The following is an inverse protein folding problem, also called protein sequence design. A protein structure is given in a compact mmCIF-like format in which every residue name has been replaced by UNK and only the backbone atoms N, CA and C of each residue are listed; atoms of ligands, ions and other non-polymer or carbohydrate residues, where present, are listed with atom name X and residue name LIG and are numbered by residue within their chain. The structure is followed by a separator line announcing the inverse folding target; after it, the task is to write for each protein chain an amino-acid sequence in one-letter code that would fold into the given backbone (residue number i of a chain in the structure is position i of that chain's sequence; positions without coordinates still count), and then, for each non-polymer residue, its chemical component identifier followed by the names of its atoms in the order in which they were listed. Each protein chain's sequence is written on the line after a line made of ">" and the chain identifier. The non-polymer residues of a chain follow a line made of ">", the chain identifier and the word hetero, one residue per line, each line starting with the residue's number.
data_IF_142282915893
#
_entry.id   IF_142282915893
#
_cell.length_a   1.000
_cell.length_b   1.000
_cell.length_c   1.000
_cell.angle_alpha   90.00
_cell.angle_beta   90.00
_cell.angle_gamma   90.00
#
_symmetry.space_group_name_H-M   'P 1'
#
loop_
_entity.id
_entity.type
_entity.pdbx_description
1 polymer ?
#
# COMPACT_ATOMS: atom_id res chain seq x y z
N UNK A 1 -6.49 -15.90 3.82
CA UNK A 1 -6.14 -17.17 3.69
C UNK A 1 -3.89 -17.31 4.35
N UNK A 2 -3.19 -18.44 4.46
CA UNK A 2 -2.58 -18.07 5.11
C UNK A 2 -1.64 -16.93 5.17
N UNK A 3 -0.82 -16.60 5.55
CA UNK A 3 0.13 -15.37 5.23
C UNK A 3 1.35 -15.77 4.57
N UNK A 4 1.63 -14.83 3.43
CA UNK A 4 2.94 -15.28 2.14
C UNK A 4 3.73 -14.69 3.12
N UNK A 5 5.40 -15.26 3.16
CA UNK A 5 6.39 -14.94 3.91
C UNK A 5 6.67 -13.42 3.18
N UNK A 6 7.26 -12.50 3.98
CA UNK A 6 7.99 -11.29 3.23
C UNK A 6 8.97 -11.63 2.06
N UNK A 7 9.36 -10.87 0.60
CA UNK A 7 10.21 -11.31 -0.18
C UNK A 7 11.59 -10.51 0.54
N UNK A 8 13.10 -11.08 1.22
CA UNK A 8 13.60 -10.69 1.19
C UNK A 8 14.55 -10.24 -0.39
N UNK A 9 14.85 -8.38 -0.40
CA UNK A 9 15.09 -7.80 -1.31
C UNK A 9 16.63 -8.33 -1.55
N UNK A 10 17.98 -8.57 -2.65
CA UNK A 10 19.31 -8.58 -2.63
C UNK A 10 19.59 -7.22 -2.93
N UNK A 11 19.27 -6.29 -3.28
CA UNK A 11 19.60 -4.71 -3.01
C UNK A 11 19.50 -3.98 -1.64
N UNK A 12 18.57 -4.83 -1.09
CA UNK A 12 18.18 -4.34 0.48
C UNK A 12 17.18 -3.36 0.47
N UNK A 13 16.91 -2.62 -0.80
CA UNK A 13 15.84 -1.58 -1.52
C UNK A 13 14.73 -1.89 -1.13
N UNK A 14 13.46 -1.46 -0.51
CA UNK A 14 11.91 -1.80 -0.66
C UNK A 14 10.77 -0.29 -1.03
N UNK A 15 10.41 -0.94 -1.43
CA UNK A 15 9.08 0.07 -1.72
C UNK A 15 7.86 -0.24 -0.47
N UNK A 16 7.64 0.52 0.60
CA UNK A 16 7.21 0.03 1.50
C UNK A 16 5.59 0.97 1.75
N UNK A 17 4.37 0.12 2.09
CA UNK A 17 3.22 1.04 2.06
C UNK A 17 2.63 0.52 3.53
N UNK A 18 2.01 2.04 4.54
CA UNK A 18 1.30 1.33 5.62
C UNK A 18 -0.34 2.54 5.54
N UNK A 19 -1.22 1.92 5.79
CA UNK A 19 -2.56 2.43 5.97
C UNK A 19 -3.09 2.06 7.37
N UNK A 20 -4.03 3.69 7.68
CA UNK A 20 -5.02 3.51 8.84
C UNK A 20 -5.72 2.23 8.56
N UNK A 21 -6.03 2.05 10.12
CA UNK A 21 -7.30 0.57 10.35
C UNK A 21 -8.46 1.51 9.53
N UNK A 22 -9.56 0.41 8.96
CA UNK A 22 -10.48 1.62 8.32
C UNK A 22 -10.68 2.69 7.65
N UNK A 23 -9.44 2.64 6.71
CA UNK A 23 -8.64 4.24 5.82
C UNK A 23 -8.86 5.42 6.31
N UNK A 24 -8.57 5.00 8.17
CA UNK A 24 -8.78 6.78 9.00
C UNK A 24 -8.44 7.25 8.54
N UNK A 25 -8.06 8.53 8.88
CA UNK A 25 -7.06 9.67 8.58
C UNK A 25 -6.07 9.25 9.61
N UNK A 26 -4.55 9.42 9.27
CA UNK A 26 -3.71 8.97 10.46
C UNK A 26 -2.63 10.02 10.93
N UNK A 27 -2.89 11.20 9.71
CA UNK A 27 -2.44 12.39 9.92
C UNK A 27 -3.43 13.61 9.68
N UNK A 28 -4.34 13.77 10.94
CA UNK A 28 -5.20 14.67 11.09
C UNK A 28 -4.73 16.36 11.00
N UNK A 29 -3.81 16.44 11.73
CA UNK A 29 -2.99 17.80 11.77
C UNK A 29 -1.46 17.85 11.77
N UNK A 30 -1.04 18.79 11.10
CA UNK A 30 0.07 19.12 10.53
C UNK A 30 1.54 18.45 11.26
N UNK A 31 0.97 19.18 12.92
CA UNK A 31 1.96 18.20 13.89
C UNK A 31 2.28 16.80 13.55
N UNK A 32 1.07 16.09 13.33
CA UNK A 32 0.92 13.97 12.83
C UNK A 32 2.06 14.56 12.08
N UNK A 33 2.31 15.06 10.95
CA UNK A 33 3.37 14.44 9.61
C UNK A 33 4.38 14.82 10.02
N UNK A 34 5.10 16.10 10.79
CA UNK A 34 5.96 16.23 11.03
C UNK A 34 6.21 15.22 12.98
N UNK A 35 5.51 14.80 13.39
CA UNK A 35 6.40 13.74 14.41
C UNK A 35 6.55 12.85 13.31
N UNK A 36 5.73 11.96 12.45
CA UNK A 36 6.27 10.95 11.97
C UNK A 36 7.46 11.10 10.66
N UNK A 37 7.98 12.59 10.12
CA UNK A 37 9.17 13.27 9.85
C UNK A 37 10.60 12.73 10.98
N UNK A 38 9.81 13.41 12.37
CA UNK A 38 10.87 13.32 13.08
C UNK A 38 10.93 11.60 13.58
N UNK A 39 10.39 10.72 13.69
CA UNK A 39 10.43 9.36 13.96
C UNK A 39 11.09 8.75 13.34
N UNK A 40 10.91 8.81 11.74
CA UNK A 40 11.85 8.19 10.64
C UNK A 40 13.04 8.60 10.59
N UNK A 41 13.37 9.78 10.98
CA UNK A 41 14.69 10.75 11.39
C UNK A 41 15.42 10.10 12.39
N UNK A 42 14.97 9.92 14.02
CA UNK A 42 15.47 9.64 14.47
C UNK A 42 15.91 7.84 14.76
N UNK A 43 15.16 7.33 14.07
CA UNK A 43 15.30 5.71 13.55
C UNK A 43 16.43 5.54 12.55
N UNK A 44 16.14 6.37 11.72
CA UNK A 44 17.48 6.23 10.70
C UNK A 44 18.63 6.44 11.38
N UNK A 45 19.27 7.09 12.07
CA UNK A 45 20.04 7.38 13.05
C UNK A 45 20.35 5.90 14.12
N UNK A 46 19.24 5.61 14.26
CA UNK A 46 19.72 4.06 15.41
C UNK A 46 19.79 3.07 14.34
N UNK A 47 19.43 3.03 13.63
CA UNK A 47 18.96 2.13 12.67
C UNK A 47 20.21 1.84 11.56
N UNK A 48 20.44 3.24 11.13
CA UNK A 48 21.60 3.77 10.21
C UNK A 48 20.89 2.47 8.25
N UNK A 49 19.61 2.81 8.58
CA UNK A 49 19.09 3.01 7.02
C UNK A 49 19.08 3.98 6.05
N UNK A 50 19.14 3.75 5.01
CA UNK A 50 19.22 5.19 3.84
C UNK A 50 17.46 5.62 3.66
N UNK A 51 16.53 6.19 3.74
CA UNK A 51 15.83 6.93 2.94
C UNK A 51 15.96 7.39 1.69
N UNK A 52 15.32 7.05 0.69
CA UNK A 52 15.03 7.76 -0.54
C UNK A 52 13.55 8.67 -0.96
N UNK A 53 12.72 8.21 -0.68
CA UNK A 53 11.70 8.59 -0.67
C UNK A 53 10.30 8.45 0.32
N UNK A 54 9.75 9.68 0.79
CA UNK A 54 8.62 9.21 1.77
C UNK A 54 7.14 10.09 0.86
N UNK A 55 6.21 9.74 0.91
CA UNK A 55 4.93 10.34 0.83
C UNK A 55 3.90 10.01 2.09
N UNK A 56 3.72 11.04 2.72
CA UNK A 56 2.63 10.97 3.92
C UNK A 56 1.25 11.36 3.40
N UNK A 57 0.66 10.45 3.02
CA UNK A 57 -1.31 11.09 3.04
C UNK A 57 -2.28 10.68 3.82
N UNK A 58 -2.87 11.66 3.58
CA UNK A 58 -4.02 11.49 4.48
C UNK A 58 -4.05 10.51 5.57
N UNK A 59 -4.51 9.12 4.82
CA UNK A 59 -4.73 8.16 5.80
C UNK A 59 -3.73 6.58 5.59
N UNK A 60 -2.68 6.89 5.11
CA UNK A 60 -1.53 5.73 4.63
C UNK A 60 -0.32 6.69 3.92
N UNK A 61 0.43 5.86 3.98
CA UNK A 61 2.20 6.68 3.94
C UNK A 61 2.67 5.76 2.86
N UNK A 62 3.49 6.11 2.02
CA UNK A 62 4.42 5.15 1.22
C UNK A 62 5.83 5.80 2.05
N UNK A 63 6.99 4.74 1.37
CA UNK A 63 8.45 4.90 1.88
C UNK A 63 9.00 3.92 0.85
N UNK A 64 10.59 4.71 0.31
CA UNK A 64 11.67 3.67 -0.28
C UNK A 64 12.57 4.04 0.40
N UNK A 65 13.06 3.02 0.93
CA UNK A 65 14.13 2.63 2.10
C UNK A 65 15.13 1.15 1.58
N UNK A 66 16.00 1.83 2.10
CA UNK A 66 17.18 0.67 2.29
C UNK A 66 17.36 0.42 3.68
N UNK A 67 17.89 -1.16 3.83
CA UNK A 67 18.01 -1.58 5.16
C UNK A 67 19.22 -1.11 5.33
N UNK A 68 19.31 -1.36 6.63
CA UNK A 68 20.60 -0.97 7.46
C UNK A 68 21.25 -2.22 8.32
N UNK A 69 21.57 -1.43 9.68
CA UNK A 69 21.91 -2.73 10.78
C UNK A 69 21.17 -3.56 10.99
N UNK A 70 19.36 -2.98 11.05
CA UNK A 70 18.77 -3.49 11.58
C UNK A 70 17.81 -4.19 10.48
N UNK A 71 16.84 -5.83 9.95
CA UNK A 71 16.48 -5.64 8.78
C UNK A 71 15.10 -5.14 9.39
N UNK A 72 14.36 -4.56 8.03
CA UNK A 72 13.35 -3.88 7.92
C UNK A 72 12.10 -3.67 8.81
N UNK A 73 11.64 -4.95 9.42
CA UNK A 73 10.77 -5.45 10.05
C UNK A 73 10.57 -4.82 11.43
N UNK A 74 11.74 -4.80 11.91
CA UNK A 74 12.49 -4.42 12.92
C UNK A 74 12.40 -2.53 12.90
N UNK A 75 13.09 -2.16 11.87
CA UNK A 75 12.80 -0.76 11.74
C UNK A 75 11.34 -0.43 11.68
N UNK A 76 10.79 -1.08 10.84
CA UNK A 76 9.01 -0.64 10.86
C UNK A 76 8.80 -0.80 11.87
N UNK A 77 9.00 -1.81 12.93
CA UNK A 77 8.18 -1.82 14.37
C UNK A 77 8.74 -0.99 15.36
N UNK A 78 9.63 -0.12 15.07
CA UNK A 78 10.31 1.09 15.84
C UNK A 78 9.26 2.10 15.18
N UNK A 79 9.21 2.37 14.41
CA UNK A 79 8.90 3.86 13.07
C UNK A 79 7.27 3.75 13.45
N UNK A 80 6.44 2.62 13.10
CA UNK A 80 5.08 2.42 13.82
C UNK A 80 4.93 2.44 14.97
N UNK A 81 5.73 1.92 16.43
CA UNK A 81 5.35 1.61 17.43
C UNK A 81 5.72 2.94 18.23
N UNK A 82 6.74 3.90 17.86
CA UNK A 82 6.29 5.10 17.94
C UNK A 82 5.40 5.90 18.10
N UNK A 83 5.10 5.93 16.93
CA UNK A 83 4.55 7.11 16.10
C UNK A 83 2.94 6.60 16.74
N UNK A 84 2.84 5.03 16.78
CA UNK A 84 1.35 4.75 17.38
C UNK A 84 1.31 4.93 18.54
N UNK A 85 2.20 5.20 19.89
CA UNK A 85 2.05 5.57 21.20
C UNK A 85 2.26 6.87 21.23
N UNK A 86 2.64 7.79 20.41
CA UNK A 86 2.26 9.24 20.29
C UNK A 86 0.99 9.72 20.28
N UNK A 87 0.66 8.83 18.64
CA UNK A 87 -1.06 9.25 18.11
C UNK A 87 -2.25 8.70 19.47
N UNK A 88 -1.79 7.60 19.63
CA UNK A 88 -2.80 7.42 20.63
C UNK A 88 -2.56 8.02 22.06
N UNK A 89 -1.76 8.45 22.86
CA UNK A 89 -1.45 9.68 23.72
C UNK A 89 -2.02 11.13 23.42
N UNK A 90 -1.95 11.41 22.28
CA UNK A 90 -2.37 12.92 21.52
C UNK A 90 -3.90 12.81 21.63
N UNK A 91 -4.52 11.63 20.79
CA UNK A 91 -6.04 11.70 20.79
C UNK A 91 -6.57 10.66 21.44
N UNK A 92 -5.86 10.56 22.68
CA UNK A 92 -6.87 9.69 23.90
C UNK A 92 -7.29 8.59 23.52
N UNK A 93 -6.93 7.35 22.74
CA UNK A 93 -6.81 6.49 22.09
C UNK A 93 -6.36 4.76 22.46
N UNK A 94 -6.89 4.04 22.49
CA UNK A 94 -6.71 3.08 22.86
C UNK A 94 -6.69 1.68 21.25
N UNK A 95 -5.60 1.09 20.98
CA UNK A 95 -5.70 -0.02 20.37
C UNK A 95 -4.72 0.27 18.90
N UNK A 96 -4.71 0.37 17.78
CA UNK A 96 -4.46 -0.12 16.21
C UNK A 96 -4.70 0.70 15.65
N UNK A 97 -3.45 2.04 15.57
CA UNK A 97 -3.95 3.07 14.46
C UNK A 97 -3.67 2.27 13.08
N UNK A 98 -2.62 1.27 12.26
CA UNK A 98 -2.79 0.52 10.71
C UNK A 98 -3.37 -0.68 11.18
N UNK A 99 -3.86 -0.86 9.77
CA UNK A 99 -4.67 -1.52 9.43
C UNK A 99 -4.19 -2.95 9.61
N UNK A 100 -2.90 -3.42 8.89
CA UNK A 100 -2.12 -4.50 9.07
C UNK A 100 -0.55 -4.16 9.18
N UNK A 101 0.61 -5.41 8.78
CA UNK A 101 1.76 -4.70 8.65
C UNK A 101 1.90 -4.40 7.50
N UNK A 102 3.10 -3.60 7.26
CA UNK A 102 3.76 -3.05 6.27
C UNK A 102 3.73 -3.93 5.57
N UNK A 103 3.26 -3.78 3.79
CA UNK A 103 3.35 -3.84 2.81
C UNK A 103 4.95 -3.38 2.39
N UNK A 104 4.98 -4.52 1.66
CA UNK A 104 6.98 -4.29 1.02
C UNK A 104 6.99 -5.01 -0.77
N UNK A 105 7.50 -4.42 -1.10
CA UNK A 105 8.12 -4.40 -2.53
C UNK A 105 9.58 -4.77 -2.53
N UNK A 106 10.37 -6.03 -3.16
CA UNK A 106 11.92 -5.71 -2.97
C UNK A 106 11.88 -4.81 -4.49
N UNK A 107 13.43 -4.57 -4.55
CA UNK A 107 13.36 -3.08 -5.76
C UNK A 107 14.52 -3.65 -5.75
N UNK A 108 15.01 -4.24 -7.40
CA UNK A 108 16.29 -4.73 -7.76
C UNK A 108 16.91 -4.37 -9.27
N UNK A 109 15.98 -3.41 -9.74
CA UNK A 109 16.68 -2.43 -10.69
C UNK A 109 16.44 -1.15 -10.79
N UNK A 110 17.35 -0.37 -10.96
CA UNK A 110 17.83 0.97 -11.08
C UNK A 110 16.30 2.01 -11.77
N UNK A 111 16.01 0.88 -13.04
CA UNK A 111 14.93 1.69 -14.29
C UNK A 111 13.74 0.96 -13.09
N UNK A 112 13.63 0.34 -12.18
CA UNK A 112 12.17 0.53 -11.37
C UNK A 112 11.91 0.87 -10.29
N UNK A 113 13.37 1.33 -9.59
CA UNK A 113 13.69 2.16 -8.44
C UNK A 113 13.28 3.83 -9.04
N UNK A 114 13.55 4.03 -10.06
CA UNK A 114 13.15 5.09 -11.13
C UNK A 114 11.71 5.47 -10.41
N UNK A 115 11.01 4.91 -11.35
CA UNK A 115 9.82 4.22 -11.52
C UNK A 115 8.80 4.24 -10.30
N UNK A 116 9.50 3.40 -9.21
CA UNK A 116 8.67 3.71 -7.99
C UNK A 116 8.91 5.57 -6.99
N UNK A 117 10.26 5.57 -7.43
CA UNK A 117 10.03 7.24 -6.81
C UNK A 117 9.41 8.48 -8.04
N UNK A 118 8.87 8.04 -8.63
CA UNK A 118 8.08 9.05 -9.68
C UNK A 118 6.51 8.54 -8.86
N UNK A 119 6.38 7.42 -8.42
CA UNK A 119 4.84 7.21 -8.57
C UNK A 119 4.88 7.60 -7.00
N UNK A 120 5.95 7.02 -6.08
CA UNK A 120 5.62 8.13 -4.30
C UNK A 120 5.70 9.33 -4.63
N UNK A 121 6.25 10.10 -5.70
CA UNK A 121 6.08 11.80 -5.31
C UNK A 121 4.80 12.20 -6.16
N UNK A 122 4.33 11.68 -7.19
CA UNK A 122 3.27 11.93 -7.85
C UNK A 122 2.10 10.99 -7.27
N UNK A 123 1.73 10.29 -5.76
CA UNK A 123 1.20 10.20 -5.22
C UNK A 123 -0.28 11.21 -4.72
N UNK A 124 0.36 12.50 -4.35
CA UNK A 124 -0.45 13.32 -4.05
C UNK A 124 -0.96 14.11 -5.74
N UNK A 125 -0.71 13.59 -6.63
CA UNK A 125 -1.26 14.39 -7.76
C UNK A 125 -2.47 13.52 -8.39
N UNK A 126 -1.91 12.04 -8.42
CA UNK A 126 -2.89 11.21 -8.71
C UNK A 126 -4.43 11.33 -7.39
N UNK A 127 -4.15 11.69 -6.65
CA UNK A 127 -5.32 12.04 -5.40
C UNK A 127 -5.94 12.76 -5.67
N UNK A 128 -5.22 14.22 -6.58
CA UNK A 128 -5.79 15.28 -7.06
C UNK A 128 -6.10 16.62 -5.47
N UNK A 129 -4.65 16.16 -4.87
CA UNK A 129 -4.73 17.28 -3.97
C UNK A 129 -3.70 18.10 -4.04
N UNK A 130 -3.26 17.98 -4.93
CA UNK A 130 -2.32 18.95 -5.56
C UNK A 130 -2.26 19.36 -6.81
N UNK A 131 -1.73 20.48 -7.67
CA UNK A 131 -1.68 20.53 -9.47
C UNK A 131 -0.27 20.07 -9.81
N UNK A 132 0.23 20.56 -8.67
CA UNK A 132 2.27 20.45 -8.72
C UNK A 132 2.75 19.59 -7.35
N UNK A 133 3.96 18.64 -7.86
CA UNK A 133 4.63 17.99 -6.91
C UNK A 133 5.35 18.72 -5.72
N UNK A 134 5.82 19.68 -5.83
CA UNK A 134 5.99 20.56 -5.24
C UNK A 134 5.37 21.39 -4.56
N UNK A 135 3.84 21.54 -4.67
CA UNK A 135 3.31 21.94 -3.47
C UNK A 135 2.68 20.95 -2.24
N UNK A 136 2.94 19.79 -2.40
CA UNK A 136 2.81 19.62 -1.52
C UNK A 136 4.04 18.96 -0.36
N UNK A 137 3.85 19.48 0.78
CA UNK A 137 4.87 19.40 1.53
C UNK A 137 5.23 18.30 2.06
N UNK A 138 4.38 17.26 2.10
CA UNK A 138 4.91 15.91 3.15
C UNK A 138 5.24 15.04 2.61
N UNK A 139 6.21 15.53 1.71
CA UNK A 139 7.04 14.54 0.97
C UNK A 139 8.31 15.10 0.97
N UNK A 140 10.04 14.36 1.03
CA UNK A 140 11.11 14.86 0.63
C UNK A 140 11.31 14.79 -0.87
N UNK A 141 10.55 15.82 -1.97
CA UNK A 141 10.78 15.98 -3.21
C UNK A 141 11.90 17.09 -3.76
N UNK A 142 11.68 18.43 -2.06
CA UNK A 142 12.33 19.54 -1.83
C UNK A 142 13.51 18.97 -1.47
N UNK A 143 14.44 17.90 -0.85
CA UNK A 143 15.26 17.63 -0.59
C UNK A 143 16.37 17.93 -2.19
N UNK A 144 15.98 16.64 -2.82
CA UNK A 144 16.49 16.41 -4.65
C UNK A 144 16.91 18.11 -4.84
N UNK A 145 15.75 18.89 -4.87
CA UNK A 145 16.07 20.67 -5.06
C UNK A 145 17.04 20.83 -4.75
N UNK A 146 16.93 21.60 -3.10
CA UNK A 146 17.62 21.67 -2.16
C UNK A 146 18.81 21.39 -1.74
N UNK A 147 18.59 19.73 -1.84
CA UNK A 147 19.86 19.56 -0.67
C UNK A 147 19.35 18.76 0.41
N UNK A 148 19.84 17.77 1.39
CA UNK A 148 19.94 17.41 2.78
C UNK A 148 20.23 16.66 2.89
N UNK A 149 20.52 16.35 4.46
CA UNK A 149 21.63 15.15 4.75
C UNK A 149 20.75 14.41 5.58
N UNK A 150 19.27 14.20 5.25
CA UNK A 150 18.56 13.56 5.56
C UNK A 150 17.89 12.41 4.90
N UNK A 151 18.12 12.54 3.70
CA UNK A 151 17.83 11.67 2.46
C UNK A 151 18.94 11.30 1.76
N UNK A 152 19.07 9.74 1.02
CA UNK A 152 19.80 9.36 0.23
C UNK A 152 19.81 10.23 -0.82
N UNK A 153 19.61 11.05 -1.34
CA UNK A 153 19.59 12.32 -2.76
C UNK A 153 20.19 11.49 -3.72
N UNK A 154 21.91 11.50 -3.15
CA UNK A 154 23.07 11.43 -4.11
C UNK A 154 22.97 10.09 -4.70
N UNK A 155 22.42 9.36 -4.25
CA UNK A 155 22.22 8.20 -5.09
C UNK A 155 21.48 7.97 -6.15
N UNK A 156 20.51 8.63 -6.05
CA UNK A 156 19.98 8.87 -7.55
C UNK A 156 20.02 9.73 -8.26
N UNK A 157 20.60 10.99 -8.13
CA UNK A 157 21.07 12.10 -8.56
C UNK A 157 22.38 11.37 -9.24
N UNK A 158 23.61 10.72 -8.79
CA UNK A 158 24.36 10.00 -9.49
C UNK A 158 23.54 9.14 -10.72
N UNK A 159 22.69 8.31 -10.38
CA UNK A 159 21.76 7.52 -11.72
C UNK A 159 21.88 8.42 -12.88
N UNK A 160 21.41 9.68 -12.49
CA UNK A 160 20.73 10.42 -13.77
C UNK A 160 21.90 11.14 -14.39
N UNK A 161 22.98 11.88 -13.51
CA UNK A 161 23.80 12.56 -13.98
C UNK A 161 25.05 12.69 -13.41
N UNK A 162 26.10 12.73 -13.28
CA UNK A 162 27.49 13.17 -12.95
C UNK A 162 27.82 14.54 -12.58
N UNK A 163 27.00 15.65 -13.56
CA UNK A 163 26.93 16.94 -12.64
C UNK A 163 25.58 16.96 -12.17
N UNK A 164 25.69 17.70 -10.75
CA UNK A 164 24.72 17.88 -10.43
C UNK A 164 23.15 18.24 -10.66
N UNK A 165 23.69 19.55 -11.54
CA UNK A 165 22.71 20.12 -11.65
C UNK A 165 22.25 19.88 -13.02
N UNK A 166 22.67 18.72 -13.88
CA UNK A 166 22.07 18.19 -14.92
C UNK A 166 21.61 17.37 -14.14
N UNK A 167 21.97 16.33 -13.46
CA UNK A 167 20.84 15.60 -12.34
C UNK A 167 19.70 15.81 -11.93
N UNK A 168 19.41 17.37 -11.73
CA UNK A 168 18.14 17.97 -10.66
C UNK A 168 17.48 18.05 -11.47
N UNK A 169 18.03 18.59 -12.98
CA UNK A 169 16.82 19.01 -14.28
C UNK A 169 16.46 17.54 -14.16
N UNK A 170 17.31 16.69 -15.00
CA UNK A 170 16.46 15.07 -15.30
C UNK A 170 15.89 14.38 -14.24
N UNK A 171 15.93 14.71 -13.41
CA UNK A 171 15.09 14.61 -11.75
C UNK A 171 13.96 15.13 -11.92
N UNK A 172 13.71 16.38 -11.95
CA UNK A 172 12.57 17.00 -12.10
C UNK A 172 11.42 16.74 -13.44
N UNK A 173 12.23 16.28 -14.57
CA UNK A 173 11.57 15.82 -16.13
C UNK A 173 11.29 14.55 -15.80
N UNK A 174 11.71 13.62 -15.14
CA UNK A 174 11.83 11.96 -14.87
C UNK A 174 10.35 12.14 -14.06
N UNK A 175 10.35 13.09 -12.72
CA UNK A 175 9.30 13.18 -11.46
C UNK A 175 8.30 13.44 -12.45
N UNK A 176 7.93 14.84 -13.14
CA UNK A 176 6.46 15.50 -13.57
C UNK A 176 6.43 14.64 -14.71
N UNK A 177 6.89 13.74 -15.26
CA UNK A 177 6.62 13.28 -16.68
C UNK A 177 5.49 11.70 -16.44
N UNK A 178 4.23 12.38 -17.45
CA UNK A 178 2.66 11.33 -17.30
C UNK A 178 3.41 10.14 -17.69
N UNK A 179 2.68 9.17 -17.05
CA UNK A 179 3.14 7.80 -16.80
C UNK A 179 1.41 7.25 -16.78
N UNK A 180 1.60 5.77 -16.71
CA UNK A 180 0.78 4.45 -16.04
C UNK A 180 1.42 3.18 -15.28
N UNK A 181 2.23 4.38 -14.62
CA UNK A 181 2.95 3.53 -13.95
C UNK A 181 2.42 2.52 -12.68
N UNK A 182 2.24 1.02 -12.97
CA UNK A 182 1.83 0.07 -11.62
C UNK A 182 3.27 -0.03 -10.58
N UNK A 183 2.85 0.01 -9.74
CA UNK A 183 3.85 -0.14 -8.32
C UNK A 183 2.86 -0.75 -7.37
N UNK A 184 3.28 -1.01 -6.10
CA UNK A 184 2.63 -1.70 -5.43
C UNK A 184 1.85 -0.56 -4.87
N UNK A 185 0.43 -1.18 -4.49
CA UNK A 185 -0.61 -0.08 -4.07
C UNK A 185 -1.46 -0.91 -3.04
N UNK A 186 -2.08 -0.40 -2.98
CA UNK A 186 -3.57 -0.60 -1.58
C UNK A 186 -5.00 -1.17 -2.29
N UNK A 187 -4.58 -1.97 -3.13
CA UNK A 187 -5.84 -2.38 -4.08
C UNK A 187 -7.04 -2.55 -3.39
N UNK A 188 -8.03 -1.75 -4.27
CA UNK A 188 -9.32 -1.53 -3.30
C UNK A 188 -9.93 -2.99 -3.72
N UNK A 189 -10.16 -4.09 -3.11
CA UNK A 189 -11.28 -5.01 -3.67
C UNK A 189 -12.64 -4.74 -2.54
N UNK A 190 -13.40 -3.77 -3.32
CA UNK A 190 -14.96 -3.38 -2.72
C UNK A 190 -15.02 -5.19 -2.48
N UNK A 191 -15.78 -5.28 -1.23
CA UNK A 191 -16.02 -6.57 -1.60
C UNK A 191 -17.53 -6.55 -1.15
N UNK A 192 -17.97 -7.03 -2.14
CA UNK A 192 -19.29 -7.22 -2.66
C UNK A 192 -20.17 -7.66 -1.60
N UNK A 193 -21.42 -6.48 -1.31
CA UNK A 193 -21.95 -6.86 0.08
C UNK A 193 -23.36 -8.29 -0.08
N UNK A 194 -23.76 -8.96 0.62
CA UNK A 194 -24.56 -9.51 0.80
C UNK A 194 -25.31 -9.15 0.18
N UNK A 195 -25.96 -8.68 -0.05
CA UNK A 195 -27.14 -7.96 -0.97
C UNK A 195 -26.91 -8.12 -2.37
N UNK A 196 -25.79 -7.31 -2.86
CA UNK A 196 -25.29 -7.62 -4.43
C UNK A 196 -24.38 -8.94 -4.18
N UNK A 197 -24.20 -9.61 -3.61
CA UNK A 197 -24.04 -11.41 -3.51
C UNK A 197 -25.06 -12.30 -4.29
N UNK A 198 -26.29 -12.02 -3.68
CA UNK A 198 -27.66 -12.60 -3.49
C UNK A 198 -28.52 -11.84 -5.02
N UNK A 199 -28.05 -11.08 -4.98
CA UNK A 199 -28.49 -10.18 -6.52
C UNK A 199 -28.13 -10.88 -7.83
N UNK A 200 -26.43 -11.30 -7.36
CA UNK A 200 -25.63 -11.98 -8.30
C UNK A 200 -26.39 -13.15 -8.79
N UNK A 201 -26.66 -14.07 -7.21
CA UNK A 201 -26.66 -15.83 -7.54
C UNK A 201 -27.85 -15.47 -8.10
N UNK A 202 -28.98 -14.54 -7.41
CA UNK A 202 -30.46 -15.45 -8.31
C UNK A 202 -29.84 -14.94 -9.78
N UNK A 203 -29.57 -13.48 -10.11
CA UNK A 203 -29.79 -13.88 -11.84
C UNK A 203 -28.82 -14.54 -12.39
N UNK A 204 -27.54 -14.98 -11.91
CA UNK A 204 -26.57 -16.33 -12.67
C UNK A 204 -27.72 -17.32 -12.62
N UNK A 205 -27.91 -17.46 -11.75
CA UNK A 205 -27.88 -19.33 -11.67
C UNK A 205 -29.73 -19.23 -12.01
N UNK A 206 -30.46 -17.72 -12.26
CA UNK A 206 -31.75 -18.09 -12.79
C UNK A 206 -32.74 -18.36 -11.77
N UNK A 207 -32.44 -18.06 -10.40
CA UNK A 207 -33.64 -18.39 -9.59
C UNK A 207 -34.04 -17.24 -8.86
N UNK A 208 -34.93 -17.48 -7.78
CA UNK A 208 -36.33 -16.47 -6.49
C UNK A 208 -35.53 -16.22 -5.62
N UNK A 209 -34.93 -17.43 -5.11
CA UNK A 209 -34.27 -17.63 -3.58
C UNK A 209 -32.72 -18.14 -4.02
N UNK A 210 -31.60 -17.63 -3.23
CA UNK A 210 -30.04 -17.83 -3.11
C UNK A 210 -30.18 -19.65 -2.62
N UNK A 211 -31.39 -20.07 -2.00
CA UNK A 211 -31.23 -21.68 -1.02
C UNK A 211 -31.39 -22.25 -2.50
N UNK A 212 -32.32 -22.19 -3.31
CA UNK A 212 -32.59 -22.73 -4.70
C UNK A 212 -31.55 -23.59 -5.66
N UNK A 213 -30.34 -22.68 -5.56
CA UNK A 213 -29.43 -23.70 -6.05
C UNK A 213 -28.85 -24.90 -5.46
N UNK A 214 -29.48 -25.34 -3.99
CA UNK A 214 -29.36 -26.35 -3.26
C UNK A 214 -30.06 -27.51 -4.33
N UNK A 215 -31.56 -27.19 -5.09
CA UNK A 215 -32.45 -28.36 -6.28
C UNK A 215 -31.67 -28.75 -7.56
N UNK A 216 -30.31 -27.80 -8.13
CA UNK A 216 -29.69 -28.30 -8.69
C UNK A 216 -29.27 -29.74 -8.51
N UNK A 217 -28.99 -30.26 -10.01
CA UNK A 217 -27.71 -31.41 -9.97
C UNK A 217 -26.48 -30.90 -9.77
N UNK A 218 -25.89 -31.86 -9.38
CA UNK A 218 -24.44 -31.91 -8.78
C UNK A 218 -23.66 -30.98 -9.95
N UNK A 219 -23.58 -31.70 -10.84
CA UNK A 219 -22.78 -31.10 -12.82
C UNK A 219 -23.71 -29.54 -12.81
N UNK A 220 -24.95 -28.94 -12.51
CA UNK A 220 -25.09 -27.78 -12.77
C UNK A 220 -24.75 -26.74 -11.71
N UNK A 221 -25.29 -27.34 -10.18
CA UNK A 221 -24.81 -26.57 -9.09
C UNK A 221 -23.23 -26.25 -9.26
N UNK A 222 -22.13 -27.38 -9.11
CA UNK A 222 -21.23 -27.28 -9.26
C UNK A 222 -20.66 -26.09 -10.15
N UNK A 223 -21.29 -26.25 -11.46
CA UNK A 223 -20.83 -25.03 -12.48
C UNK A 223 -20.92 -23.57 -11.90
N UNK A 224 -22.03 -23.43 -11.46
CA UNK A 224 -22.47 -22.31 -10.52
C UNK A 224 -21.68 -21.42 -9.69
N UNK A 225 -21.30 -22.40 -8.56
CA UNK A 225 -20.31 -22.62 -7.60
C UNK A 225 -18.96 -21.70 -8.08
N UNK A 226 -18.49 -22.52 -8.98
CA UNK A 226 -17.36 -22.13 -9.74
C UNK A 226 -17.40 -20.78 -10.81
N UNK A 227 -18.51 -20.69 -11.03
CA UNK A 227 -18.36 -19.26 -12.02
C UNK A 227 -19.01 -17.95 -10.79
N UNK A 228 -19.72 -18.37 -9.32
CA UNK A 228 -19.57 -17.58 -8.58
C UNK A 228 -18.53 -16.99 -7.81
N UNK A 229 -17.33 -17.77 -7.71
CA UNK A 229 -16.41 -17.43 -7.47
C UNK A 229 -15.55 -17.00 -8.22
N UNK A 230 -15.06 -17.47 -9.30
CA UNK A 230 -13.83 -17.32 -10.17
C UNK A 230 -14.37 -16.31 -11.03
N UNK A 231 -15.69 -16.15 -11.69
CA UNK A 231 -16.31 -14.88 -12.55
C UNK A 231 -17.02 -13.49 -11.39
N UNK A 232 -17.28 -14.31 -10.39
CA UNK A 232 -18.46 -12.76 -9.95
C UNK A 232 -17.26 -12.59 -8.58
N UNK A 233 -15.90 -13.30 -8.08
CA UNK A 233 -15.70 -13.38 -6.80
C UNK A 233 -15.80 -13.14 -5.39
N UNK A 234 -16.89 -14.07 -5.09
CA UNK A 234 -17.80 -14.46 -4.04
C UNK A 234 -16.82 -14.86 -3.26
N UNK A 235 -16.85 -14.88 -1.98
CA UNK A 235 -15.77 -15.63 -1.07
C UNK A 235 -16.50 -16.79 -0.63
N UNK A 236 -15.94 -17.72 -0.08
CA UNK A 236 -16.44 -19.39 -0.31
C UNK A 236 -17.55 -19.35 1.09
N UNK A 237 -17.34 -18.23 2.08
CA UNK A 237 -18.28 -17.86 3.08
C UNK A 237 -19.28 -17.22 2.79
N UNK A 238 -19.27 -16.35 1.90
CA UNK A 238 -20.20 -15.51 1.22
C UNK A 238 -21.49 -17.03 0.52
N UNK A 239 -20.75 -17.25 -0.02
CA UNK A 239 -21.64 -18.43 -0.93
C UNK A 239 -22.18 -19.38 0.01
N UNK A 240 -21.30 -19.97 1.40
CA UNK A 240 -21.67 -21.02 2.32
C UNK A 240 -23.18 -20.41 3.02
N UNK A 241 -22.92 -18.66 3.58
CA UNK A 241 -24.02 -18.47 3.96
C UNK A 241 -25.22 -18.05 3.58
N UNK A 242 -25.57 -17.84 2.32
CA UNK A 242 -26.13 -17.64 1.19
C UNK A 242 -26.66 -18.86 0.82
N UNK A 243 -26.47 -19.54 0.36
CA UNK A 243 -26.76 -20.74 -0.39
C UNK A 243 -27.25 -22.47 0.46
N UNK A 244 -26.57 -21.63 1.92
CA UNK A 244 -26.84 -22.64 2.87
C UNK A 244 -25.79 -24.02 2.25
N UNK A 245 -24.75 -24.09 1.19
CA UNK A 245 -24.27 -25.33 1.04
C UNK A 245 -22.74 -25.46 1.34
N UNK A 246 -22.31 -26.43 2.07
CA UNK A 246 -21.23 -26.84 2.69
C UNK A 246 -19.96 -25.90 2.42
N UNK A 247 -18.86 -25.42 2.81
CA UNK A 247 -17.74 -25.19 2.69
C UNK A 247 -17.04 -26.05 2.08
N UNK A 248 -17.04 -27.54 2.37
CA UNK A 248 -16.12 -28.41 2.19
C UNK A 248 -16.73 -28.61 0.31
N UNK A 249 -18.38 -28.89 -0.14
CA UNK A 249 -17.98 -28.92 -1.41
C UNK A 249 -17.90 -27.45 -1.95
N UNK A 250 -18.73 -26.34 -1.61
CA UNK A 250 -18.02 -25.33 -2.32
C UNK A 250 -16.23 -24.94 -2.75
N UNK A 251 -15.30 -25.28 -1.83
CA UNK A 251 -13.89 -25.28 -1.56
C UNK A 251 -13.07 -26.55 -2.86
N UNK A 252 -13.95 -27.64 -2.85
CA UNK A 252 -13.35 -28.81 -3.96
C UNK A 252 -14.15 -28.53 -5.84
N UNK A 253 -14.73 -27.63 -5.83
CA UNK A 253 -14.67 -27.00 -6.92
C UNK A 253 -13.89 -25.70 -7.27
#
# INVERSE_FOLDING_TARGET
>A
MPRVARIKSNSGIYHIIMRGINRQTIFEVEEDYERFILTIQRYREICEYKIYAYCLMGNHLHLLLKEGKEPLETVMRRICGSYVFWYNKKYGRVGYLFQDRFKSEPIEEDEYFLTVLRYIFQNPLKACMVTKIENYKWTNYIDYIRGSNQTEIDFVLNILNTNREQAIRRFIEIINKDNDDECLDILEKQRLTDDDARNIIKRHCKIDHVIDIQKFDKVKRNMYLNDLKERYGLSIRQIERLTGISRGVIQRI
#
